data_IF_129620379025
#
_entry.id   IF_129620379025
#
_cell.length_a   1.000
_cell.length_b   1.000
_cell.length_c   1.000
_cell.angle_alpha   90.00
_cell.angle_beta   90.00
_cell.angle_gamma   90.00
#
_symmetry.space_group_name_H-M   'P 1'
#
loop_
_entity.id
_entity.type
_entity.pdbx_description
1 polymer ?
#
# COMPACT_ATOMS: atom_id res chain seq x y z
N UNK A 1 -14.63 -18.17 0.62
CA UNK A 1 -14.01 -16.99 0.14
C UNK A 1 -12.43 -17.41 -0.13
N UNK A 2 -11.89 -17.57 -1.23
CA UNK A 2 -10.25 -17.93 -1.24
C UNK A 2 -9.19 -16.52 -1.46
N UNK A 3 -8.46 -16.28 -1.85
CA UNK A 3 -7.75 -15.73 -2.39
C UNK A 3 -7.73 -14.81 -3.74
N UNK A 4 -7.58 -13.55 -3.02
CA UNK A 4 -8.44 -12.91 -4.41
C UNK A 4 -6.80 -11.75 -5.18
N UNK A 5 -7.18 -10.86 -6.63
CA UNK A 5 -6.16 -10.04 -6.92
C UNK A 5 -6.98 -8.76 -7.03
N UNK A 6 -6.22 -7.76 -6.93
CA UNK A 6 -6.65 -6.07 -6.99
C UNK A 6 -5.83 -5.37 -7.41
N UNK A 7 -6.11 -4.64 -8.11
CA UNK A 7 -5.40 -3.09 -8.23
C UNK A 7 -5.58 -1.96 -7.25
N UNK A 8 -4.95 -1.12 -6.97
CA UNK A 8 -5.22 0.13 -6.41
C UNK A 8 -4.82 0.95 -6.93
N UNK A 9 -5.54 2.25 -7.40
CA UNK A 9 -4.82 3.31 -7.81
C UNK A 9 -5.28 4.24 -6.63
N UNK A 10 -4.13 5.40 -6.20
CA UNK A 10 -3.96 6.05 -5.03
C UNK A 10 -4.59 5.39 -3.71
N UNK A 11 -3.95 5.57 -2.89
CA UNK A 11 -3.79 4.70 -1.40
C UNK A 11 -2.67 4.81 -0.79
N UNK A 12 -2.01 3.38 -0.66
CA UNK A 12 -0.51 3.13 -0.23
C UNK A 12 0.77 3.42 -0.90
N UNK A 13 0.46 3.98 -2.06
CA UNK A 13 1.24 4.70 -3.20
C UNK A 13 0.43 5.17 -4.67
N UNK A 14 1.16 5.31 -5.59
CA UNK A 14 0.52 5.64 -6.79
C UNK A 14 0.06 4.55 -7.24
N UNK A 15 0.44 3.55 -7.30
CA UNK A 15 -0.45 2.42 -7.85
C UNK A 15 -0.09 0.98 -7.44
N UNK A 16 -0.94 0.26 -7.14
CA UNK A 16 -0.64 -1.07 -6.76
C UNK A 16 -1.08 -2.35 -7.12
N UNK A 17 -0.58 -3.57 -6.88
CA UNK A 17 -0.84 -4.77 -7.39
C UNK A 17 -0.81 -5.53 -6.22
N UNK A 18 -2.09 -6.75 -6.54
CA UNK A 18 -1.90 -7.13 -4.52
C UNK A 18 -2.75 -8.44 -4.90
N UNK A 19 -2.37 -9.22 -4.14
CA UNK A 19 -3.20 -10.76 -3.54
C UNK A 19 -3.57 -10.60 -2.00
N UNK A 20 -4.30 -10.65 -1.70
CA UNK A 20 -5.59 -10.82 -0.33
C UNK A 20 -5.96 -11.90 -0.37
N UNK A 21 -5.55 -12.43 0.92
CA UNK A 21 -5.58 -14.11 1.51
C UNK A 21 -6.66 -13.97 2.56
N UNK A 22 -7.32 -14.39 2.64
CA UNK A 22 -8.28 -14.91 3.63
C UNK A 22 -7.26 -15.31 5.03
N UNK A 23 -7.82 -14.96 5.96
CA UNK A 23 -6.40 -15.68 7.39
C UNK A 23 -7.19 -15.87 8.66
N UNK A 24 -8.89 -15.17 8.18
CA UNK A 24 -9.31 -15.70 9.43
C UNK A 24 -11.28 -15.01 9.31
N UNK A 25 -11.72 -15.32 9.93
CA UNK A 25 -13.57 -14.41 9.40
C UNK A 25 -13.36 -13.23 9.30
N UNK A 26 -12.59 -12.29 9.97
CA UNK A 26 -12.74 -10.81 9.61
C UNK A 26 -11.37 -10.67 9.60
N UNK A 27 -10.31 -11.03 9.14
CA UNK A 27 -9.04 -10.67 8.66
C UNK A 27 -8.58 -10.97 7.39
N UNK A 28 -7.42 -10.28 6.95
CA UNK A 28 -7.29 -10.16 5.43
C UNK A 28 -5.48 -9.92 5.30
N UNK A 29 -4.73 -10.14 4.67
CA UNK A 29 -3.05 -10.60 4.66
C UNK A 29 -3.42 -10.13 3.16
N UNK A 30 -2.72 -8.86 2.81
CA UNK A 30 -2.64 -8.34 1.47
C UNK A 30 -0.74 -8.49 1.77
N UNK A 31 -0.32 -9.18 0.19
CA UNK A 31 0.81 -9.22 -0.46
C UNK A 31 0.96 -8.06 -1.70
N UNK A 32 2.11 -7.28 -2.22
CA UNK A 32 1.64 -6.49 -3.20
C UNK A 32 3.07 -5.78 -3.53
N UNK A 33 2.87 -5.38 -4.72
CA UNK A 33 3.51 -4.58 -5.44
C UNK A 33 3.21 -3.20 -5.29
N UNK A 34 3.99 -2.47 -4.99
CA UNK A 34 3.45 -0.99 -4.39
C UNK A 34 4.44 0.50 -5.69
N UNK A 35 4.28 0.89 -6.53
CA UNK A 35 5.01 1.82 -6.96
C UNK A 35 5.16 2.93 -5.78
N UNK A 36 5.89 2.96 -4.75
CA UNK A 36 6.92 4.22 -4.65
C UNK A 36 7.53 5.23 -4.84
N UNK A 37 7.97 6.26 -4.79
CA UNK A 37 9.00 7.19 -5.16
C UNK A 37 10.09 7.03 -3.88
N UNK A 38 11.26 6.66 -4.49
CA UNK A 38 12.45 6.68 -3.22
C UNK A 38 13.64 7.98 -3.78
N UNK A 39 13.52 8.92 -3.11
CA UNK A 39 14.55 9.78 -2.93
C UNK A 39 16.19 9.19 -2.07
N UNK A 40 17.24 9.53 -2.78
CA UNK A 40 18.31 8.88 -2.29
C UNK A 40 19.54 9.66 -2.18
N UNK A 41 20.60 9.34 -1.53
CA UNK A 41 21.52 10.49 -1.50
C UNK A 41 22.71 10.68 -2.91
N UNK A 42 22.93 11.84 -2.55
CA UNK A 42 23.56 12.29 -3.78
C UNK A 42 24.66 11.65 -3.88
N UNK A 43 25.14 11.66 -5.15
CA UNK A 43 26.59 10.49 -5.54
C UNK A 43 27.71 11.93 -5.36
N UNK A 44 27.46 13.34 -5.25
CA UNK A 44 28.68 14.31 -5.51
C UNK A 44 27.51 15.50 -4.17
N UNK A 45 28.55 16.15 -3.26
CA UNK A 45 27.89 16.65 -2.77
C UNK A 45 27.57 18.65 -3.24
N UNK A 46 27.92 18.28 -4.26
CA UNK A 46 27.55 19.39 -5.24
C UNK A 46 26.33 19.43 -6.31
N UNK A 47 25.60 18.37 -6.43
CA UNK A 47 24.48 18.05 -6.80
C UNK A 47 23.45 19.13 -6.20
N UNK A 48 22.56 19.91 -7.18
CA UNK A 48 21.57 20.48 -6.55
C UNK A 48 20.38 19.78 -5.87
N UNK A 49 19.92 18.95 -6.36
CA UNK A 49 18.63 17.92 -6.06
C UNK A 49 19.10 16.52 -5.23
N UNK A 50 18.40 15.89 -5.05
CA UNK A 50 18.32 14.40 -3.92
C UNK A 50 17.52 13.67 -5.47
N UNK A 51 17.85 12.53 -6.10
CA UNK A 51 17.84 11.86 -7.34
C UNK A 51 16.63 11.16 -6.77
N UNK A 52 15.61 11.19 -7.29
CA UNK A 52 14.29 10.15 -6.87
C UNK A 52 14.30 9.24 -8.21
N UNK A 53 13.50 7.72 -7.68
CA UNK A 53 13.06 6.87 -8.72
C UNK A 53 11.98 6.65 -8.07
N UNK A 54 10.96 6.13 -9.27
CA UNK A 54 9.55 5.48 -8.72
C UNK A 54 10.33 4.26 -8.82
N UNK A 55 10.20 3.25 -7.71
CA UNK A 55 10.33 1.84 -7.82
C UNK A 55 8.92 0.96 -7.60
N UNK A 56 8.74 -0.40 -8.10
CA UNK A 56 7.99 -1.70 -7.68
C UNK A 56 8.62 -2.37 -6.37
N UNK A 57 7.76 -1.44 -5.14
CA UNK A 57 8.26 -1.85 -3.72
C UNK A 57 7.35 -3.07 -2.92
N UNK A 58 7.87 -3.99 -2.83
CA UNK A 58 7.36 -5.02 -2.14
C UNK A 58 6.54 -4.78 -0.76
N UNK A 59 5.44 -5.17 -1.21
CA UNK A 59 4.24 -4.59 -0.09
C UNK A 59 3.48 -5.45 1.01
N UNK A 60 3.78 -4.90 2.52
CA UNK A 60 2.55 -6.26 3.60
C UNK A 60 1.87 -5.58 3.90
N UNK A 61 0.07 -5.93 4.11
CA UNK A 61 -0.64 -5.32 4.49
C UNK A 61 -1.75 -6.27 5.66
N UNK A 62 -1.91 -6.21 6.89
CA UNK A 62 -3.08 -6.54 6.94
C UNK A 62 -3.87 -5.56 7.41
N UNK A 63 -5.12 -6.46 7.23
CA UNK A 63 -6.68 -5.53 7.58
C UNK A 63 -8.09 -6.18 8.54
N UNK A 64 -8.37 -5.69 9.26
CA UNK A 64 -9.50 -5.63 10.00
C UNK A 64 -10.75 -5.80 9.24
N UNK A 65 -11.83 -6.15 8.83
CA UNK A 65 -12.93 -6.41 8.53
C UNK A 65 -14.16 -6.26 9.42
N UNK A 66 -15.18 -5.25 9.69
CA UNK A 66 -16.20 -5.51 9.88
C UNK A 66 -17.37 -4.87 9.07
N UNK A 67 -18.53 -5.56 9.30
CA UNK A 67 -20.04 -5.35 8.14
C UNK A 67 -20.72 -6.58 7.70
N UNK A 68 -21.66 -6.06 7.25
CA UNK A 68 -22.15 -7.59 7.18
C UNK A 68 -22.96 -6.99 5.35
N UNK A 69 -23.30 -8.68 4.99
CA UNK A 69 -24.41 -8.59 4.04
C UNK A 69 -23.81 -7.89 2.10
N UNK A 70 -21.82 -7.98 2.49
CA UNK A 70 -21.19 -7.34 1.71
C UNK A 70 -20.68 -6.69 1.61
N UNK A 71 -20.83 -5.42 2.68
CA UNK A 71 -20.44 -4.23 3.02
C UNK A 71 -19.41 -4.18 3.88
N UNK A 72 -18.46 -3.73 3.95
CA UNK A 72 -17.38 -3.76 5.22
C UNK A 72 -16.91 -2.44 5.47
N UNK A 73 -16.67 -1.98 6.76
CA UNK A 73 -15.34 -1.43 7.01
C UNK A 73 -14.25 -2.19 7.19
N UNK A 74 -12.97 -0.98 6.75
CA UNK A 74 -11.67 -2.04 6.90
C UNK A 74 -10.68 -1.12 7.26
N UNK A 75 -10.00 -1.55 8.23
CA UNK A 75 -8.86 -0.33 9.12
C UNK A 75 -7.68 -1.65 8.94
N UNK A 76 -6.39 -1.22 7.60
CA UNK A 76 -5.33 -1.69 8.30
C UNK A 76 -4.15 -0.96 8.38
N UNK A 77 -2.89 -1.81 8.57
CA UNK A 77 -1.17 -1.79 8.93
C UNK A 77 -0.55 -2.40 8.41
N UNK A 78 0.18 -1.86 7.54
CA UNK A 78 1.82 -2.71 7.21
C UNK A 78 2.68 -1.85 7.00
N UNK A 79 3.22 -2.05 6.32
CA UNK A 79 4.63 -1.59 5.52
C UNK A 79 5.13 -1.81 4.38
N UNK A 80 5.85 -1.20 3.71
CA UNK A 80 6.88 -1.64 2.02
C UNK A 80 8.03 -1.53 2.33
N UNK A 81 9.38 -2.32 1.59
CA UNK A 81 10.44 -2.25 1.85
C UNK A 81 10.99 -2.05 0.35
N UNK A 82 12.25 -0.84 0.47
CA UNK A 82 12.36 -0.97 -0.87
C UNK A 82 13.28 -2.24 -1.87
N UNK A 83 13.28 -2.20 -2.73
CA UNK A 83 13.60 -3.34 -3.40
C UNK A 83 15.39 -3.40 -2.93
N UNK A 84 15.62 -1.73 -3.15
CA UNK A 84 17.20 -1.45 -3.43
C UNK A 84 17.98 -0.68 -1.68
N UNK A 85 17.36 -1.39 -0.65
CA UNK A 85 17.88 -1.18 0.46
C UNK A 85 19.26 -1.13 1.12
N UNK A 86 19.88 -1.65 0.18
CA UNK A 86 21.58 -1.29 0.65
C UNK A 86 21.97 -0.29 0.21
N UNK A 87 21.10 0.80 -0.82
CA UNK A 87 21.70 2.15 -1.65
C UNK A 87 21.39 3.10 -0.06
N UNK A 88 22.55 4.17 -0.20
CA UNK A 88 22.37 4.85 0.84
C UNK A 88 20.81 6.18 0.44
N UNK A 89 20.14 6.75 1.47
CA UNK A 89 19.21 7.00 0.98
C UNK A 89 19.42 8.74 1.20
N UNK A 90 18.34 9.54 0.94
CA UNK A 90 18.49 11.18 1.51
C UNK A 90 18.09 10.66 2.66
N UNK A 91 18.42 12.55 3.87
CA UNK A 91 17.78 12.28 4.91
C UNK A 91 16.40 12.64 5.11
N UNK A 92 15.18 12.48 4.13
CA UNK A 92 14.29 12.87 3.91
C UNK A 92 13.61 11.45 3.60
N UNK A 93 14.06 9.93 3.38
CA UNK A 93 13.69 9.49 2.97
C UNK A 93 14.42 7.93 3.57
N UNK A 94 13.82 7.32 3.82
CA UNK A 94 13.88 5.30 4.13
C UNK A 94 13.40 4.33 3.16
N UNK A 95 14.42 2.77 3.48
CA UNK A 95 14.19 2.05 2.38
C UNK A 95 13.25 1.75 3.12
N UNK A 96 12.25 1.87 4.31
CA UNK A 96 11.09 1.50 5.26
C UNK A 96 10.24 2.25 4.92
N UNK A 97 8.97 2.27 4.80
CA UNK A 97 7.67 3.06 4.69
C UNK A 97 6.60 1.95 5.30
N UNK A 98 6.35 2.96 6.25
CA UNK A 98 4.78 2.47 6.86
C UNK A 98 3.73 2.81 6.17
N UNK A 99 2.20 1.84 6.25
CA UNK A 99 1.02 2.28 5.61
C UNK A 99 0.26 2.24 6.76
N UNK A 100 -0.61 2.98 7.01
CA UNK A 100 -2.15 2.42 7.65
C UNK A 100 -3.45 3.19 7.00
N UNK A 101 -3.93 2.56 6.52
CA UNK A 101 -5.26 2.19 5.91
C UNK A 101 -6.73 2.14 6.77
N UNK A 102 -7.60 3.28 6.12
CA UNK A 102 -8.72 2.89 6.81
C UNK A 102 -9.93 3.39 5.28
N UNK A 103 -10.94 2.36 5.06
CA UNK A 103 -11.77 2.38 4.08
C UNK A 103 -12.90 1.45 4.20
N UNK A 104 -13.67 1.01 3.03
CA UNK A 104 -14.68 0.68 2.65
C UNK A 104 -14.67 -0.12 1.70
N UNK A 105 -14.89 -2.04 1.70
CA UNK A 105 -14.83 -2.84 0.88
C UNK A 105 -16.65 -3.38 0.71
N UNK A 106 -16.70 -2.87 -0.71
CA UNK A 106 -18.14 -3.63 -1.05
C UNK A 106 -17.99 -4.77 -1.93
N UNK A 107 -18.09 -6.12 -1.38
CA UNK A 107 -18.31 -7.51 -2.29
C UNK A 107 -19.76 -8.02 -2.23
N UNK A 108 -20.26 -7.81 -2.94
CA UNK A 108 -21.81 -8.47 -3.16
C UNK A 108 -21.30 -10.15 -3.91
N UNK A 109 -20.13 -10.33 -4.85
CA UNK A 109 -20.18 -11.57 -5.05
C UNK A 109 -19.37 -11.83 -4.34
N UNK A 110 -18.79 -13.27 -4.62
CA UNK A 110 -17.75 -13.85 -4.01
C UNK A 110 -16.48 -14.02 -4.75
N UNK A 111 -16.74 -13.53 -6.30
CA UNK A 111 -15.83 -13.32 -7.03
C UNK A 111 -15.20 -11.68 -7.29
N UNK A 112 -16.35 -10.28 -6.91
CA UNK A 112 -15.77 -9.21 -7.33
C UNK A 112 -15.73 -8.65 -6.41
N UNK A 113 -14.98 -7.84 -6.09
CA UNK A 113 -15.08 -6.39 -5.15
C UNK A 113 -15.01 -5.28 -5.53
N UNK A 114 -15.11 -4.02 -4.79
CA UNK A 114 -14.88 -2.85 -5.13
C UNK A 114 -14.05 -1.93 -3.56
N UNK A 115 -13.10 -1.64 -3.10
CA UNK A 115 -12.42 -0.86 -2.30
C UNK A 115 -12.39 0.75 -2.42
N UNK A 116 -12.88 1.81 -1.55
CA UNK A 116 -12.42 3.04 -1.37
C UNK A 116 -12.07 3.53 -0.27
N UNK A 117 -10.49 3.93 0.55
CA UNK A 117 -10.11 3.83 1.36
C UNK A 117 -9.12 5.17 1.35
N UNK A 118 -8.37 5.13 2.57
CA UNK A 118 -7.59 6.10 2.93
C UNK A 118 -6.70 5.96 3.25
N UNK A 119 -5.27 6.51 3.20
CA UNK A 119 -3.93 5.77 3.05
C UNK A 119 -3.57 7.17 4.62
N UNK A 120 -3.31 7.88 5.59
CA UNK A 120 -2.65 8.60 6.25
C UNK A 120 -1.44 8.81 6.23
N UNK A 121 -0.40 7.56 6.45
CA UNK A 121 0.46 7.40 6.32
C UNK A 121 1.60 6.90 5.08
N UNK A 122 1.93 7.62 4.13
CA UNK A 122 2.33 7.55 3.18
C UNK A 122 3.77 7.90 3.12
N UNK A 123 4.56 7.68 3.95
CA UNK A 123 6.18 8.13 4.26
C UNK A 123 6.78 8.13 6.01
N UNK A 124 7.99 7.64 6.01
CA UNK A 124 8.89 8.17 6.87
C UNK A 124 9.72 9.10 6.52
N UNK A 125 9.84 9.65 7.70
CA UNK A 125 10.73 11.10 7.95
C UNK A 125 10.15 12.19 7.31
N UNK A 126 8.69 12.62 7.91
CA UNK A 126 7.93 13.76 8.36
C UNK A 126 6.62 14.15 6.98
N UNK A 127 6.80 13.81 5.91
CA UNK A 127 6.09 13.83 4.49
C UNK A 127 4.66 13.13 4.95
N UNK A 128 3.80 13.28 5.81
CA UNK A 128 2.20 12.80 5.65
C UNK A 128 1.48 13.13 4.06
N UNK A 129 1.59 12.66 3.03
CA UNK A 129 0.63 12.77 2.20
C UNK A 129 -0.85 11.71 2.44
N UNK A 130 -1.93 12.51 2.88
CA UNK A 130 -3.10 11.45 2.92
C UNK A 130 -3.58 11.04 1.58
N UNK A 131 -3.38 10.05 0.84
CA UNK A 131 -4.14 9.54 0.26
C UNK A 131 -5.33 8.95 -0.21
N UNK A 132 -6.14 9.22 -0.69
CA UNK A 132 -7.06 8.87 -0.98
C UNK A 132 -7.26 7.88 -2.51
N UNK A 133 -7.45 6.47 -2.24
CA UNK A 133 -7.14 5.29 -2.78
C UNK A 133 -8.42 5.08 -3.86
N UNK A 134 -8.59 4.00 -4.35
CA UNK A 134 -10.00 3.33 -4.98
C UNK A 134 -9.05 1.86 -5.53
N UNK A 135 -9.96 0.65 -5.38
CA UNK A 135 -9.49 -0.58 -5.61
C UNK A 135 -10.36 -1.52 -6.14
N UNK A 136 -10.16 -2.04 -7.24
CA UNK A 136 -10.73 -3.24 -7.69
C UNK A 136 -10.07 -4.39 -7.98
N UNK A 137 -10.92 -5.45 -7.19
CA UNK A 137 -10.44 -7.15 -7.49
C UNK A 137 -11.31 -8.02 -8.10
N UNK A 138 -10.50 -9.28 -7.88
CA UNK A 138 -11.27 -10.69 -8.09
C UNK A 138 -10.54 -11.65 -7.38
N UNK A 139 -11.73 -12.46 -7.21
CA UNK A 139 -11.34 -13.71 -6.37
C UNK A 139 -11.40 -14.78 -7.04
N UNK A 140 -10.35 -15.69 -6.77
CA UNK A 140 -10.78 -17.03 -7.72
C UNK A 140 -11.64 -18.18 -6.50
#
# INVERSE_FOLDING_TARGET
>A
MGTAYYLELAGKGFGSANVDFNIGHNSRLTLGLTLLDHEFAKENEMDDEYPTRTLPTPSVMYFLLSGKNGHFLEAGLGCSISPVFWKPYSPNDSWLSLHGSFGYRYQKSEKVFFRAGFTPFYRVNWAFLPLIGVSAGYSL
#
